data_IF_121301008874
#
_entry.id   IF_121301008874
#
_cell.length_a   1.000
_cell.length_b   1.000
_cell.length_c   1.000
_cell.angle_alpha   90.00
_cell.angle_beta   90.00
_cell.angle_gamma   90.00
#
_symmetry.space_group_name_H-M   'P 1'
#
loop_
_entity.id
_entity.type
_entity.pdbx_description
1 polymer ?
#
# COMPACT_ATOMS: atom_id res chain seq x y z
N UNK A 1 11.00 -53.14 -52.35
CA UNK A 1 11.64 -52.07 -51.45
C UNK A 1 11.09 -51.15 -50.92
N UNK A 2 10.53 -51.09 -49.50
CA UNK A 2 9.75 -50.00 -48.74
C UNK A 2 10.90 -48.67 -48.51
N UNK A 3 10.70 -47.69 -49.16
CA UNK A 3 11.59 -46.54 -48.64
C UNK A 3 11.04 -45.91 -47.65
N UNK A 4 11.05 -45.58 -46.43
CA UNK A 4 10.61 -44.93 -45.42
C UNK A 4 11.09 -43.12 -45.70
N UNK A 5 10.34 -42.25 -46.00
CA UNK A 5 10.47 -40.79 -45.32
C UNK A 5 10.35 -40.42 -44.21
N UNK A 6 11.98 -39.70 -43.76
CA UNK A 6 11.30 -39.52 -42.58
C UNK A 6 11.09 -37.76 -42.76
N UNK A 7 10.28 -37.48 -42.06
CA UNK A 7 9.82 -35.75 -42.01
C UNK A 7 10.70 -35.32 -40.68
N UNK A 8 11.65 -34.61 -41.20
CA UNK A 8 11.58 -33.65 -39.68
C UNK A 8 10.79 -32.06 -39.57
N UNK A 9 10.25 -32.35 -38.74
CA UNK A 9 9.40 -31.11 -38.12
C UNK A 9 10.14 -30.12 -36.78
N UNK A 10 11.08 -29.56 -37.44
CA UNK A 10 11.60 -28.61 -36.83
C UNK A 10 10.57 -27.88 -35.97
N UNK A 11 10.04 -28.18 -34.39
CA UNK A 11 9.22 -27.09 -34.15
C UNK A 11 10.12 -26.19 -33.47
N UNK A 12 10.05 -24.76 -34.15
CA UNK A 12 10.41 -23.28 -33.18
C UNK A 12 9.46 -23.15 -31.66
N UNK A 13 10.25 -23.35 -31.13
CA UNK A 13 9.78 -23.69 -29.58
C UNK A 13 9.60 -21.83 -28.84
N UNK A 14 8.79 -20.98 -29.35
CA UNK A 14 8.43 -19.84 -28.58
C UNK A 14 8.41 -19.94 -26.73
N UNK A 15 9.29 -19.79 -26.35
CA UNK A 15 9.18 -19.74 -25.01
C UNK A 15 8.59 -18.02 -24.70
N UNK A 16 7.15 -18.57 -24.28
CA UNK A 16 6.23 -17.59 -23.46
C UNK A 16 6.89 -18.10 -21.92
N UNK A 17 7.55 -16.91 -21.52
CA UNK A 17 7.58 -16.88 -20.19
C UNK A 17 6.33 -16.49 -19.60
N UNK A 18 5.39 -17.91 -19.48
CA UNK A 18 4.00 -17.64 -18.46
C UNK A 18 4.85 -18.35 -17.02
N UNK A 19 4.55 -16.98 -16.44
CA UNK A 19 4.50 -17.10 -14.83
C UNK A 19 4.27 -18.44 -14.46
N UNK A 20 5.20 -18.93 -13.28
CA UNK A 20 4.39 -20.26 -13.23
C UNK A 20 3.29 -19.91 -12.09
N UNK A 21 2.11 -20.20 -12.52
CA UNK A 21 0.75 -20.40 -11.74
C UNK A 21 0.45 -21.66 -11.39
N UNK A 22 1.15 -21.60 -10.24
CA UNK A 22 0.69 -22.91 -9.32
C UNK A 22 -0.87 -22.85 -8.77
N UNK A 23 -1.93 -23.41 -9.80
CA UNK A 23 -3.02 -23.63 -9.72
C UNK A 23 -3.09 -25.14 -8.56
N UNK A 24 -3.24 -24.92 -7.69
CA UNK A 24 -3.57 -26.19 -7.35
C UNK A 24 -5.54 -26.40 -6.99
N UNK A 25 -5.35 -27.47 -7.87
CA UNK A 25 -6.91 -27.53 -7.71
C UNK A 25 -7.07 -28.86 -6.53
N UNK A 26 -6.37 -28.91 -5.86
CA UNK A 26 -6.60 -29.70 -4.50
C UNK A 26 -6.02 -29.40 -3.08
N UNK A 27 -6.89 -30.04 -2.37
CA UNK A 27 -5.59 -29.45 -0.93
C UNK A 27 -4.30 -29.54 -1.03
N UNK A 28 -3.71 -28.59 -0.35
CA UNK A 28 -1.92 -29.12 -1.07
C UNK A 28 -1.60 -30.58 0.09
N UNK A 29 -0.93 -30.88 -0.02
CA UNK A 29 -0.57 -32.59 0.42
C UNK A 29 0.59 -32.20 1.47
N UNK A 30 1.16 -30.82 2.05
CA UNK A 30 2.20 -30.25 2.68
C UNK A 30 1.91 -29.22 3.44
N UNK A 31 0.43 -29.41 4.18
CA UNK A 31 0.19 -28.65 4.97
C UNK A 31 0.96 -29.09 6.63
N UNK A 32 1.62 -28.41 7.25
CA UNK A 32 2.18 -28.49 8.42
C UNK A 32 1.73 -28.24 9.52
N UNK A 33 0.80 -28.56 10.77
CA UNK A 33 0.42 -28.54 12.02
C UNK A 33 0.77 -27.63 12.47
N UNK A 34 1.09 -26.26 13.38
CA UNK A 34 1.85 -25.53 14.18
C UNK A 34 0.81 -25.46 15.49
N UNK A 35 -0.24 -25.71 15.50
CA UNK A 35 -1.22 -25.37 16.42
C UNK A 35 -2.44 -26.15 16.48
N UNK A 36 -2.93 -26.50 17.33
CA UNK A 36 -4.57 -27.44 17.38
C UNK A 36 -4.41 -28.59 16.72
N UNK A 37 -5.57 -29.06 16.14
CA UNK A 37 -6.01 -30.41 15.68
C UNK A 37 -7.17 -30.06 14.41
N UNK A 38 -6.86 -29.98 13.38
CA UNK A 38 -7.35 -30.02 11.77
C UNK A 38 -7.17 -31.57 11.30
N UNK A 39 -8.50 -31.49 10.70
CA UNK A 39 -9.16 -33.09 9.72
C UNK A 39 -9.18 -32.58 8.25
N UNK A 40 -8.44 -33.16 7.25
CA UNK A 40 -8.03 -33.17 6.14
C UNK A 40 -8.79 -33.78 5.34
N UNK A 41 -10.60 -33.65 5.38
CA UNK A 41 -11.41 -34.23 4.98
C UNK A 41 -11.83 -34.04 3.69
N UNK A 42 -12.38 -34.45 2.87
CA UNK A 42 -13.51 -34.31 1.44
C UNK A 42 -13.14 -32.94 0.64
N UNK A 43 -11.64 -33.04 0.95
CA UNK A 43 -11.31 -31.86 0.14
C UNK A 43 -11.73 -30.08 0.86
N UNK A 44 -11.57 -30.58 2.15
CA UNK A 44 -12.04 -29.58 2.82
C UNK A 44 -10.85 -29.40 4.37
N UNK A 45 -10.41 -28.39 4.59
CA UNK A 45 -9.85 -28.15 6.54
C UNK A 45 -10.99 -28.09 7.25
N UNK A 46 -11.13 -28.76 8.31
CA UNK A 46 -12.27 -28.56 9.48
C UNK A 46 -11.06 -29.08 10.35
N UNK A 47 -11.52 -27.40 11.51
CA UNK A 47 -10.91 -27.39 12.64
C UNK A 47 -12.10 -27.07 13.81
N UNK A 48 -11.51 -27.59 15.08
CA UNK A 48 -11.61 -26.70 16.25
C UNK A 48 -10.78 -26.35 17.19
N UNK A 49 -11.49 -25.42 17.31
CA UNK A 49 -10.16 -24.50 18.12
C UNK A 49 -11.20 -23.53 19.25
N UNK A 50 -11.90 -24.25 19.75
CA UNK A 50 -12.98 -23.74 20.73
C UNK A 50 -12.31 -23.36 22.22
N UNK A 51 -11.40 -24.29 22.18
CA UNK A 51 -10.37 -23.86 23.82
C UNK A 51 -9.10 -23.24 23.34
N UNK A 52 -9.05 -22.51 22.10
CA UNK A 52 -7.69 -21.86 21.83
C UNK A 52 -7.16 -21.61 20.79
N UNK A 53 -5.71 -21.75 20.12
CA UNK A 53 -5.74 -21.29 19.09
C UNK A 53 -5.14 -22.20 18.18
N UNK A 54 -5.90 -22.77 16.73
CA UNK A 54 -5.33 -24.03 16.02
C UNK A 54 -4.54 -22.62 14.84
N UNK A 55 -3.45 -23.12 14.11
CA UNK A 55 -2.67 -23.13 13.13
C UNK A 55 -2.26 -23.91 12.17
N UNK A 56 -2.30 -23.89 10.86
CA UNK A 56 -1.64 -24.68 9.45
C UNK A 56 -0.98 -23.86 9.02
N UNK A 57 0.38 -23.98 8.39
CA UNK A 57 1.37 -23.47 7.25
C UNK A 57 1.33 -24.15 6.30
N UNK A 58 1.51 -23.28 5.28
CA UNK A 58 2.04 -24.14 3.50
C UNK A 58 2.86 -23.58 3.27
N UNK A 59 3.48 -23.81 2.40
CA UNK A 59 4.60 -23.33 0.92
C UNK A 59 6.02 -23.08 2.01
N UNK A 60 7.25 -22.39 1.74
CA UNK A 60 8.02 -22.16 1.66
C UNK A 60 8.80 -20.54 2.83
N UNK A 61 9.49 -20.96 3.25
CA UNK A 61 10.07 -19.30 4.27
C UNK A 61 10.97 -18.29 3.30
N UNK A 62 10.97 -18.43 1.96
CA UNK A 62 11.54 -18.17 0.71
C UNK A 62 10.30 -17.38 0.24
N UNK A 63 9.37 -17.68 0.40
CA UNK A 63 8.37 -16.92 -0.63
C UNK A 63 8.22 -15.35 -0.42
N UNK A 64 8.03 -14.35 -1.45
CA UNK A 64 8.11 -13.21 -1.35
C UNK A 64 6.64 -12.38 -1.73
N UNK A 65 6.15 -12.71 -2.97
CA UNK A 65 5.10 -12.09 -3.53
C UNK A 65 4.07 -13.20 -3.84
N UNK A 66 2.81 -13.20 -2.70
CA UNK A 66 1.85 -14.22 -3.49
C UNK A 66 0.45 -13.16 -3.78
N UNK A 67 -0.70 -14.09 -4.33
CA UNK A 67 -2.02 -13.93 -3.60
C UNK A 67 -2.76 -15.67 -2.69
N UNK A 68 -3.36 -15.24 -2.00
CA UNK A 68 -4.18 -16.51 -1.13
C UNK A 68 -5.29 -15.70 -1.17
N UNK A 69 -6.06 -17.47 -1.91
CA UNK A 69 -7.71 -17.22 -1.82
C UNK A 69 -8.45 -18.29 -1.17
N UNK A 70 -9.04 -18.31 -0.18
CA UNK A 70 -9.83 -19.47 0.89
C UNK A 70 -11.06 -19.23 0.82
N UNK A 71 -12.39 -19.95 1.18
CA UNK A 71 -13.52 -20.09 1.22
C UNK A 71 -13.76 -20.47 2.56
N UNK A 72 -13.94 -19.80 3.07
CA UNK A 72 -13.93 -19.61 5.03
C UNK A 72 -15.27 -20.02 5.88
N UNK A 73 -16.08 -20.57 6.69
CA UNK A 73 -17.51 -20.93 7.28
C UNK A 73 -17.31 -21.12 8.78
N UNK A 74 -17.81 -20.08 9.20
CA UNK A 74 -17.55 -20.24 10.87
C UNK A 74 -18.93 -21.42 11.09
N UNK A 75 -18.81 -22.58 11.91
CA UNK A 75 -19.34 -23.49 11.89
C UNK A 75 -20.21 -23.53 13.72
N UNK A 76 -18.99 -23.11 14.51
CA UNK A 76 -19.60 -22.77 16.21
C UNK A 76 -18.18 -21.55 16.27
N UNK A 77 -18.74 -20.83 17.08
CA UNK A 77 -18.26 -19.81 18.19
C UNK A 77 -18.50 -19.71 19.06
N UNK A 78 -16.93 -19.33 20.01
CA UNK A 78 -17.58 -18.52 21.77
C UNK A 78 -17.90 -17.66 22.20
N UNK A 79 -17.84 -16.57 21.05
CA UNK A 79 -18.23 -15.13 21.30
C UNK A 79 -18.21 -14.43 19.79
N UNK A 80 -18.72 -13.32 19.65
CA UNK A 80 -18.55 -12.94 18.39
C UNK A 80 -17.28 -12.06 18.28
N UNK A 81 -16.37 -12.02 19.20
CA UNK A 81 -14.76 -11.54 18.51
C UNK A 81 -14.28 -12.40 18.45
N UNK A 82 -14.04 -13.91 18.13
CA UNK A 82 -13.38 -14.53 17.81
C UNK A 82 -13.11 -14.62 16.34
N UNK A 83 -12.18 -15.95 16.04
CA UNK A 83 -11.66 -15.40 14.40
C UNK A 83 -11.21 -16.21 13.49
N UNK A 84 -11.25 -15.93 12.38
CA UNK A 84 -10.70 -16.82 11.46
C UNK A 84 -10.33 -16.61 10.39
N UNK A 85 -8.79 -16.75 9.66
CA UNK A 85 -8.25 -15.99 8.79
C UNK A 85 -7.15 -16.86 7.98
N UNK A 86 -7.13 -15.89 7.11
CA UNK A 86 -5.42 -16.35 6.80
C UNK A 86 -4.22 -15.73 7.47
N UNK A 87 -3.12 -16.75 7.17
CA UNK A 87 -1.60 -16.43 8.09
C UNK A 87 -1.32 -15.95 6.38
N UNK A 88 -0.23 -15.34 6.76
CA UNK A 88 1.25 -14.61 5.68
C UNK A 88 1.99 -14.34 6.22
N UNK A 89 3.36 -14.27 5.35
CA UNK A 89 4.84 -14.00 5.89
C UNK A 89 4.78 -14.66 7.36
N UNK A 90 4.52 -15.82 7.74
CA UNK A 90 5.39 -16.82 8.47
C UNK A 90 6.52 -17.76 8.49
N UNK A 91 6.45 -17.46 9.62
CA UNK A 91 7.71 -19.39 9.66
C UNK A 91 6.76 -20.06 9.07
N UNK A 92 7.53 -21.48 8.77
CA UNK A 92 7.02 -22.47 8.03
C UNK A 92 6.79 -23.47 9.65
N UNK A 93 7.38 -23.35 10.43
CA UNK A 93 7.40 -24.25 11.75
C UNK A 93 6.47 -23.76 12.99
N UNK A 94 5.88 -22.36 12.53
CA UNK A 94 4.29 -21.17 13.02
C UNK A 94 5.50 -20.60 14.43
N UNK A 95 6.68 -20.35 14.28
CA UNK A 95 7.49 -19.28 15.07
C UNK A 95 6.87 -18.26 14.79
N UNK A 96 7.09 -16.49 15.57
CA UNK A 96 6.71 -15.46 15.38
C UNK A 96 7.97 -14.77 15.04
N UNK A 97 7.71 -13.89 14.09
CA UNK A 97 6.32 -13.15 14.40
C UNK A 97 5.65 -13.65 12.43
N UNK A 98 4.15 -13.05 12.84
CA UNK A 98 3.66 -14.00 11.84
C UNK A 98 2.62 -12.78 11.23
N UNK A 99 2.00 -12.66 9.95
CA UNK A 99 1.05 -11.93 10.10
C UNK A 99 -0.16 -12.49 9.72
N UNK A 100 -1.15 -11.85 9.87
CA UNK A 100 -2.59 -12.49 9.05
C UNK A 100 -3.58 -11.35 9.41
N UNK A 101 -4.63 -11.77 8.39
CA UNK A 101 -5.72 -11.45 7.92
C UNK A 101 -7.12 -11.93 8.65
N UNK A 102 -7.77 -11.45 9.48
CA UNK A 102 -8.80 -12.45 10.47
C UNK A 102 -9.86 -11.84 9.84
N UNK A 103 -11.24 -12.84 9.80
CA UNK A 103 -12.20 -12.31 10.23
C UNK A 103 -13.26 -12.49 11.05
N UNK A 104 -14.51 -11.88 11.55
CA UNK A 104 -14.93 -12.34 13.07
C UNK A 104 -16.79 -12.09 13.05
N UNK A 105 -17.53 -12.82 13.58
CA UNK A 105 -19.13 -12.96 13.05
C UNK A 105 -19.43 -11.25 13.70
N UNK A 106 -18.76 -10.57 14.62
CA UNK A 106 -19.26 -9.50 15.30
C UNK A 106 -17.73 -8.81 15.39
N UNK A 107 -18.30 -7.15 14.60
CA UNK A 107 -16.95 -6.76 14.63
C UNK A 107 -17.53 -5.49 15.40
N UNK A 108 -16.35 -4.58 16.28
CA UNK A 108 -16.72 -3.64 17.25
C UNK A 108 -15.25 -2.52 17.33
N UNK A 109 -15.55 -1.74 18.00
CA UNK A 109 -14.71 -0.42 18.15
C UNK A 109 -13.50 -1.13 18.27
N UNK A 110 -13.04 -2.12 18.86
CA UNK A 110 -11.96 -2.87 19.35
C UNK A 110 -11.29 -3.96 18.67
N UNK A 111 -12.18 -4.89 17.50
CA UNK A 111 -12.26 -5.50 16.79
C UNK A 111 -12.97 -5.55 15.52
N UNK A 112 -12.36 -6.27 14.10
CA UNK A 112 -12.78 -6.30 13.02
C UNK A 112 -11.97 -6.75 12.34
N UNK A 113 -12.09 -6.93 10.87
CA UNK A 113 -10.86 -7.16 9.92
C UNK A 113 -9.90 -6.55 9.57
N UNK A 114 -8.84 -7.37 9.68
CA UNK A 114 -7.58 -6.48 10.14
C UNK A 114 -6.12 -6.79 9.47
N UNK A 115 -5.07 -6.37 9.19
CA UNK A 115 -3.96 -6.78 9.25
C UNK A 115 -2.85 -6.61 10.57
N UNK A 116 -2.93 -7.77 11.07
CA UNK A 116 -2.50 -7.81 12.67
C UNK A 116 -1.41 -8.62 12.83
N UNK A 117 -0.22 -8.22 12.92
CA UNK A 117 1.08 -9.26 13.31
C UNK A 117 1.41 -9.36 14.90
N UNK A 118 1.52 -10.99 14.85
CA UNK A 118 1.57 -11.58 16.38
C UNK A 118 3.40 -11.39 16.19
N UNK A 119 3.63 -10.98 17.39
CA UNK A 119 5.20 -10.55 17.74
C UNK A 119 6.06 -11.67 18.96
N UNK A 120 5.10 -12.44 19.10
CA UNK A 120 5.56 -13.21 20.23
C UNK A 120 4.70 -12.84 21.77
N UNK A 121 4.94 -13.63 22.47
CA UNK A 121 3.99 -14.52 23.62
C UNK A 121 2.39 -14.34 23.04
N UNK A 122 1.69 -12.74 23.92
CA UNK A 122 0.24 -12.88 23.96
C UNK A 122 0.03 -11.69 22.78
N UNK A 123 1.12 -10.84 22.38
CA UNK A 123 1.27 -9.62 21.93
C UNK A 123 0.64 -9.79 20.72
N UNK A 124 -0.41 -8.89 20.21
CA UNK A 124 -0.50 -8.29 18.47
C UNK A 124 -0.50 -6.76 18.59
N UNK A 125 0.12 -6.74 17.36
CA UNK A 125 0.71 -5.42 16.87
C UNK A 125 -0.38 -5.37 15.63
N UNK A 126 -1.24 -4.38 16.05
CA UNK A 126 -2.41 -4.27 14.66
C UNK A 126 -2.17 -3.47 14.01
N UNK A 127 -1.65 -3.76 12.36
CA UNK A 127 -1.13 -2.73 11.97
C UNK A 127 -2.32 -1.71 11.21
N UNK A 128 -3.46 -2.43 10.63
CA UNK A 128 -4.50 -1.34 10.11
C UNK A 128 -5.70 -2.28 10.55
N UNK A 129 -6.77 -1.86 10.82
CA UNK A 129 -8.16 -2.19 10.59
C UNK A 129 -9.28 -1.71 10.57
N UNK A 130 -10.23 -2.27 10.05
CA UNK A 130 -11.45 -1.83 9.38
C UNK A 130 -12.74 -2.70 10.29
N UNK A 131 -13.52 -1.97 10.41
CA UNK A 131 -15.08 -2.26 11.15
C UNK A 131 -15.92 -3.07 9.70
N UNK A 132 -15.89 -4.35 9.50
CA UNK A 132 -16.66 -5.15 8.56
C UNK A 132 -17.83 -4.55 8.18
N UNK A 133 -18.23 -3.94 6.81
CA UNK A 133 -19.62 -3.51 6.72
C UNK A 133 -20.72 -4.29 6.84
N UNK A 134 -20.96 -5.83 6.83
CA UNK A 134 -21.57 -6.56 7.13
C UNK A 134 -21.01 -7.53 8.27
N UNK A 135 -21.39 -8.52 9.52
CA UNK A 135 -20.92 -9.33 10.23
C UNK A 135 -20.86 -10.59 9.46
N UNK A 136 -20.27 -11.34 9.71
CA UNK A 136 -20.35 -12.60 9.43
C UNK A 136 -21.24 -13.69 10.07
N UNK A 137 -21.76 -14.76 9.72
CA UNK A 137 -22.93 -15.77 9.70
C UNK A 137 -22.33 -17.07 9.92
N UNK A 138 -23.01 -17.84 11.11
CA UNK A 138 -22.47 -19.29 11.36
C UNK A 138 -23.13 -19.57 9.99
N UNK A 139 -22.21 -20.72 9.44
CA UNK A 139 -22.93 -21.70 8.39
C UNK A 139 -22.84 -20.86 7.23
N UNK A 140 -22.52 -19.61 7.12
CA UNK A 140 -22.32 -18.66 5.68
C UNK A 140 -20.84 -18.63 5.32
N UNK A 141 -20.72 -19.39 4.00
CA UNK A 141 -19.55 -18.90 3.60
C UNK A 141 -18.90 -17.58 3.08
N UNK A 142 -17.87 -17.69 3.44
CA UNK A 142 -17.23 -15.95 2.98
C UNK A 142 -15.74 -16.16 2.25
N UNK A 143 -15.66 -15.45 0.98
CA UNK A 143 -14.39 -15.62 0.50
C UNK A 143 -13.13 -14.42 1.06
N UNK A 144 -12.19 -14.93 1.62
CA UNK A 144 -10.83 -14.35 1.78
C UNK A 144 -10.09 -14.36 0.97
N UNK A 145 -9.54 -12.97 0.42
CA UNK A 145 -8.26 -12.78 -0.49
C UNK A 145 -6.98 -11.93 0.12
N UNK A 146 -6.23 -12.63 0.13
CA UNK A 146 -4.88 -11.60 0.96
C UNK A 146 -4.18 -11.31 -0.28
N UNK A 147 -3.27 -10.41 -0.97
CA UNK A 147 -2.72 -10.14 -1.82
C UNK A 147 -1.11 -9.54 -0.92
N UNK A 148 -0.23 -10.05 -1.25
CA UNK A 148 1.02 -9.62 -0.55
C UNK A 148 2.03 -9.53 -1.92
N UNK A 149 2.80 -8.42 -1.97
CA UNK A 149 3.42 -7.79 -3.25
C UNK A 149 4.78 -6.81 -2.07
N UNK A 150 5.70 -7.36 -2.30
CA UNK A 150 6.91 -6.27 -1.71
C UNK A 150 6.49 -6.48 -0.10
N UNK A 151 6.16 -4.40 0.06
CA UNK A 151 5.84 -4.25 1.29
C UNK A 151 4.17 -3.69 1.23
N UNK A 152 3.43 -4.35 0.42
CA UNK A 152 1.64 -3.65 0.07
C UNK A 152 1.38 -4.99 0.87
N UNK A 153 0.71 -4.97 1.74
CA UNK A 153 -0.69 -5.97 1.78
C UNK A 153 -2.09 -5.70 1.61
N UNK A 154 -2.82 -6.10 0.65
CA UNK A 154 -4.34 -5.98 0.20
C UNK A 154 -4.96 -7.32 1.03
N UNK A 155 -6.04 -6.88 2.08
CA UNK A 155 -6.96 -8.20 2.10
C UNK A 155 -8.41 -7.67 1.58
N UNK A 156 -9.35 -8.75 1.43
CA UNK A 156 -10.41 -8.41 0.28
C UNK A 156 -11.32 -9.62 1.40
N UNK A 157 -12.44 -8.87 1.39
CA UNK A 157 -13.85 -10.11 1.24
C UNK A 157 -14.74 -10.34 1.19
N UNK A 158 -15.31 -11.02 0.24
CA UNK A 158 -16.38 -11.41 -0.69
C UNK A 158 -15.78 -10.66 -2.01
N UNK A 159 -15.31 -9.89 -2.44
CA UNK A 159 -14.55 -9.43 -3.76
C UNK A 159 -13.97 -7.61 -3.44
N UNK A 160 -14.23 -7.44 -2.43
CA UNK A 160 -14.67 -5.82 -1.23
C UNK A 160 -13.01 -5.80 -0.82
N UNK A 161 -12.28 -4.80 -1.13
CA UNK A 161 -11.36 -4.29 -0.50
C UNK A 161 -11.81 -3.95 0.90
N UNK A 162 -11.03 -4.18 1.80
CA UNK A 162 -11.01 -3.97 3.66
C UNK A 162 -10.16 -3.53 3.96
N UNK A 163 -9.32 -3.88 3.75
CA UNK A 163 -8.02 -3.46 4.28
C UNK A 163 -6.57 -3.10 3.52
N UNK A 164 -6.07 -2.34 3.37
CA UNK A 164 -4.54 -1.84 2.57
C UNK A 164 -3.53 -1.44 3.15
N UNK A 165 -2.25 -1.83 3.42
CA UNK A 165 -1.05 -1.57 4.73
C UNK A 165 0.04 -1.50 3.55
N UNK A 166 0.34 -0.04 3.27
CA UNK A 166 1.58 -0.15 2.15
C UNK A 166 2.71 0.01 3.11
N UNK A 167 3.84 -0.67 2.97
CA UNK A 167 4.87 -0.66 3.91
C UNK A 167 5.13 -0.87 5.18
N UNK A 168 4.12 -2.05 5.94
CA UNK A 168 4.23 -2.34 6.95
C UNK A 168 4.49 -3.57 7.42
N UNK A 169 5.49 -4.07 6.92
CA UNK A 169 5.65 -5.73 6.89
C UNK A 169 6.88 -5.71 7.95
N UNK A 170 6.69 -6.86 8.79
CA UNK A 170 7.67 -7.44 9.64
C UNK A 170 9.02 -7.92 9.08
N UNK A 171 8.33 -9.14 7.91
CA UNK A 171 9.10 -10.14 7.66
C UNK A 171 8.87 -9.90 6.07
N UNK A 172 10.04 -9.76 5.29
CA UNK A 172 9.88 -9.73 3.63
C UNK A 172 9.52 -10.92 2.92
N UNK A 173 9.89 -11.96 3.46
CA UNK A 173 9.29 -13.53 2.90
C UNK A 173 8.78 -14.12 4.25
N UNK A 174 7.85 -15.43 3.49
CA UNK A 174 7.92 -15.96 4.40
C UNK A 174 6.39 -17.34 4.21
N UNK A 175 5.94 -18.54 4.79
CA UNK A 175 4.98 -18.97 3.80
C UNK A 175 3.79 -18.91 4.37
N UNK A 176 2.77 -19.30 4.18
CA UNK A 176 0.75 -19.26 4.05
C UNK A 176 0.56 -19.58 5.16
N UNK A 177 -1.08 -19.58 5.98
CA UNK A 177 -1.27 -20.73 6.15
C UNK A 177 -2.99 -20.19 6.99
N UNK A 178 -3.51 -21.01 7.52
CA UNK A 178 -4.88 -20.37 7.91
C UNK A 178 -4.63 -20.35 9.71
N UNK A 179 -5.42 -19.88 10.27
CA UNK A 179 -5.51 -19.38 11.73
C UNK A 179 -6.70 -19.18 12.18
N UNK A 180 -7.21 -20.06 13.25
CA UNK A 180 -8.61 -19.87 14.11
C UNK A 180 -8.30 -19.82 15.42
N UNK A 181 -8.77 -19.11 16.00
CA UNK A 181 -9.32 -19.14 17.74
C UNK A 181 -10.65 -18.72 18.06
N UNK A 182 -11.24 -19.71 18.81
CA UNK A 182 -12.48 -19.50 19.38
C UNK A 182 -13.44 -19.99 18.80
N UNK A 183 -13.44 -21.06 18.11
CA UNK A 183 -14.48 -21.21 17.25
C UNK A 183 -14.32 -22.82 16.49
N UNK A 184 -15.01 -23.36 16.16
CA UNK A 184 -14.71 -24.39 14.62
C UNK A 184 -14.94 -24.09 13.39
N UNK A 185 -14.48 -24.44 12.45
CA UNK A 185 -14.39 -23.45 11.52
C UNK A 185 -14.20 -24.70 10.14
N UNK A 186 -14.46 -24.25 9.00
CA UNK A 186 -14.16 -24.88 7.64
C UNK A 186 -13.38 -24.71 6.41
N UNK A 187 -12.66 -24.42 5.81
CA UNK A 187 -12.28 -24.27 4.83
C UNK A 187 -12.06 -24.66 3.49
N UNK A 188 -12.15 -24.35 2.61
CA UNK A 188 -12.20 -25.06 1.19
C UNK A 188 -11.93 -23.62 0.05
N UNK A 189 -11.37 -24.67 -1.04
CA UNK A 189 -10.79 -23.77 -2.23
C UNK A 189 -9.89 -22.99 -1.90
N UNK A 190 -8.70 -23.65 -1.08
CA UNK A 190 -7.42 -22.44 -0.95
C UNK A 190 -7.16 -22.88 -1.96
N UNK A 191 -6.06 -22.03 -2.33
CA UNK A 191 -5.36 -21.39 -3.76
C UNK A 191 -4.29 -20.32 -3.35
N UNK A 192 -2.91 -20.70 -3.26
CA UNK A 192 -1.86 -19.59 -3.65
C UNK A 192 -1.38 -19.80 -4.90
N UNK A 193 -1.66 -17.89 -5.65
CA UNK A 193 -0.72 -18.26 -6.65
C UNK A 193 0.53 -17.11 -6.52
N UNK A 194 1.64 -17.93 -6.61
CA UNK A 194 2.96 -16.89 -6.65
C UNK A 194 3.08 -15.87 -7.54
N UNK A 195 3.15 -14.64 -7.51
CA UNK A 195 3.51 -13.82 -7.95
C UNK A 195 4.87 -13.24 -8.60
N UNK A 196 4.93 -12.21 -9.32
CA UNK A 196 6.53 -12.10 -9.48
C UNK A 196 7.16 -11.56 -8.64
N UNK A 197 8.54 -12.10 -8.70
CA UNK A 197 9.49 -11.42 -7.23
C UNK A 197 10.13 -9.80 -7.84
N UNK A 198 9.78 -8.71 -7.19
CA UNK A 198 10.51 -7.74 -7.24
C UNK A 198 11.52 -7.61 -6.61
N UNK A 199 12.61 -6.75 -7.03
CA UNK A 199 13.67 -7.02 -6.18
C UNK A 199 13.36 -6.26 -4.92
N UNK A 200 14.33 -6.85 -3.96
CA UNK A 200 14.46 -6.44 -2.53
C UNK A 200 15.23 -4.90 -2.72
N UNK A 201 14.10 -4.15 -2.17
CA UNK A 201 14.34 -2.48 -1.63
C UNK A 201 14.72 -3.11 -0.47
N UNK A 202 15.82 -2.55 0.33
CA UNK A 202 16.56 -2.70 1.97
C UNK A 202 15.14 -2.57 2.46
N UNK A 203 14.64 -3.02 3.54
CA UNK A 203 13.90 -2.70 4.10
C UNK A 203 14.41 -1.88 5.70
N UNK A 204 15.10 -0.49 5.48
CA UNK A 204 14.69 0.06 7.34
C UNK A 204 13.64 -0.23 7.62
N UNK A 205 13.62 -0.59 8.81
CA UNK A 205 12.51 -1.56 9.65
C UNK A 205 10.90 -0.38 9.58
N UNK A 206 10.12 -0.49 9.97
CA UNK A 206 8.85 -0.52 9.87
C UNK A 206 9.06 0.78 10.38
N UNK A 207 8.51 2.11 9.21
CA UNK A 207 8.55 3.83 9.79
C UNK A 207 7.46 3.94 9.94
N UNK A 208 7.13 4.37 11.34
CA UNK A 208 6.26 4.24 12.13
C UNK A 208 5.48 6.39 11.92
N UNK A 209 6.00 6.93 10.92
CA UNK A 209 6.17 7.83 10.38
C UNK A 209 6.34 8.10 9.05
N UNK A 210 5.76 8.66 7.71
CA UNK A 210 6.74 8.98 6.61
C UNK A 210 6.87 10.96 7.13
N UNK A 211 7.81 11.36 6.31
CA UNK A 211 7.98 12.33 5.58
C UNK A 211 8.23 12.57 4.90
N UNK A 212 7.41 12.99 3.10
CA UNK A 212 7.27 13.32 2.22
C UNK A 212 7.46 14.57 1.58
N UNK A 213 8.35 14.81 0.93
CA UNK A 213 8.93 16.19 0.25
C UNK A 213 7.87 16.70 -0.62
N UNK A 214 7.05 18.08 -0.28
CA UNK A 214 6.66 18.34 -1.25
C UNK A 214 6.86 18.93 -2.41
N UNK A 215 6.61 18.43 -3.74
CA UNK A 215 7.27 18.55 -4.82
C UNK A 215 8.99 18.60 -5.31
N UNK A 216 9.31 18.01 -4.41
CA UNK A 216 11.02 17.45 -3.89
C UNK A 216 11.29 18.48 -2.51
N UNK A 217 12.47 18.88 -2.19
CA UNK A 217 12.76 19.89 -1.32
C UNK A 217 12.46 21.20 -1.57
N UNK A 218 10.97 21.34 -1.96
CA UNK A 218 11.03 22.77 -2.49
C UNK A 218 11.22 24.42 -1.88
N UNK A 219 11.32 23.88 -0.53
CA UNK A 219 11.96 25.34 0.44
C UNK A 219 13.03 25.63 -0.02
N UNK A 220 14.36 24.79 -0.47
CA UNK A 220 15.76 25.19 -0.70
C UNK A 220 15.91 25.10 -2.32
N UNK A 221 14.74 24.47 -2.90
CA UNK A 221 15.77 23.88 -4.58
C UNK A 221 13.96 23.93 -5.16
N UNK A 222 14.29 24.18 -6.96
CA UNK A 222 13.17 24.55 -7.52
C UNK A 222 12.22 23.84 -7.52
N UNK A 223 10.86 23.98 -7.31
CA UNK A 223 10.39 22.75 -7.36
C UNK A 223 10.07 21.69 -8.63
N UNK A 224 9.67 20.35 -8.36
CA UNK A 224 9.00 19.43 -9.49
C UNK A 224 10.59 19.30 -10.51
N UNK A 225 11.44 19.91 -9.72
CA UNK A 225 13.27 19.68 -10.65
C UNK A 225 13.88 18.18 -9.94
N UNK A 226 14.76 17.44 -10.81
CA UNK A 226 15.43 16.78 -10.40
C UNK A 226 16.64 16.85 -9.01
N UNK A 227 16.68 18.00 -8.68
CA UNK A 227 17.58 18.97 -8.07
C UNK A 227 16.76 18.57 -6.89
N UNK A 228 15.63 19.16 -7.03
CA UNK A 228 14.50 19.02 -5.38
C UNK A 228 14.23 17.75 -5.10
N UNK A 229 14.31 16.82 -6.08
CA UNK A 229 14.63 15.57 -5.45
C UNK A 229 15.49 15.01 -4.98
N UNK A 230 16.51 15.07 -5.97
CA UNK A 230 18.20 15.10 -4.79
C UNK A 230 17.81 15.44 -3.42
N UNK A 231 17.86 16.39 -3.38
CA UNK A 231 17.91 16.95 -2.11
C UNK A 231 16.59 16.58 -1.09
N UNK A 232 15.56 16.39 -1.22
CA UNK A 232 14.68 15.53 -0.77
C UNK A 232 15.56 14.18 -0.31
N UNK A 233 16.13 13.49 -0.83
CA UNK A 233 17.30 12.55 -0.72
C UNK A 233 17.66 12.35 0.68
N UNK A 234 18.69 13.87 0.22
CA UNK A 234 19.93 14.09 1.05
C UNK A 234 19.11 14.91 2.81
N UNK A 235 18.36 15.31 2.69
CA UNK A 235 17.26 16.05 4.13
C UNK A 235 17.04 14.75 5.06
N UNK A 236 17.25 13.16 4.13
CA UNK A 236 16.36 12.33 4.77
C UNK A 236 14.64 11.67 4.91
N UNK A 237 14.17 12.48 3.81
CA UNK A 237 12.63 12.26 3.53
C UNK A 237 12.50 10.89 3.13
N UNK A 238 11.32 10.28 3.77
CA UNK A 238 10.75 9.30 2.85
C UNK A 238 9.99 9.05 1.85
N UNK A 239 9.85 9.42 1.36
CA UNK A 239 8.80 10.04 0.47
C UNK A 239 9.31 11.36 -0.55
N UNK A 240 9.09 11.71 -1.85
CA UNK A 240 9.10 12.47 -2.72
C UNK A 240 7.81 12.27 -3.17
N UNK A 241 7.55 13.57 -3.27
CA UNK A 241 6.10 14.09 -3.63
C UNK A 241 6.54 14.83 -4.97
N UNK A 242 5.86 14.90 -6.34
CA UNK A 242 5.81 15.40 -7.24
C UNK A 242 4.12 15.41 -8.27
N UNK A 243 4.40 16.29 -8.80
CA UNK A 243 3.18 16.54 -9.69
C UNK A 243 3.01 16.44 -11.24
N UNK A 244 2.47 15.61 -12.17
CA UNK A 244 2.96 15.09 -13.09
C UNK A 244 1.10 15.85 -14.53
N UNK A 245 1.69 15.66 -15.39
CA UNK A 245 1.22 16.35 -16.57
C UNK A 245 1.67 15.24 -17.56
N UNK A 246 1.04 14.93 -18.77
CA UNK A 246 1.60 14.80 -20.38
C UNK A 246 1.86 15.31 -20.96
N UNK A 247 3.22 15.85 -21.86
CA UNK A 247 3.58 16.42 -22.97
C UNK A 247 2.67 16.21 -23.90
N UNK A 248 2.53 17.20 -25.08
CA UNK A 248 2.09 17.11 -26.40
C UNK A 248 2.89 15.88 -26.91
N UNK A 249 3.39 15.40 -27.00
CA UNK A 249 3.91 13.94 -28.32
C UNK A 249 4.07 13.32 -27.10
N UNK A 250 3.48 13.17 -26.28
CA UNK A 250 2.78 11.81 -24.99
C UNK A 250 3.39 11.39 -23.89
N UNK A 251 5.13 11.76 -23.65
CA UNK A 251 5.25 11.49 -22.71
C UNK A 251 4.95 12.32 -21.03
N UNK A 252 5.50 11.66 -20.30
CA UNK A 252 4.57 12.21 -18.56
C UNK A 252 5.85 13.00 -18.12
N UNK A 253 5.98 14.65 -17.51
CA UNK A 253 6.47 15.34 -17.17
C UNK A 253 6.35 15.86 -15.92
N UNK A 254 6.80 16.34 -15.48
CA UNK A 254 6.79 17.09 -13.59
C UNK A 254 6.67 18.33 -13.92
N UNK A 255 5.36 19.01 -13.57
CA UNK A 255 4.67 20.27 -13.75
C UNK A 255 3.99 20.60 -12.63
N UNK A 256 3.63 21.19 -11.77
CA UNK A 256 2.50 21.42 -10.51
C UNK A 256 0.99 21.98 -11.77
N UNK A 257 1.50 23.11 -12.16
CA UNK A 257 0.46 24.10 -12.86
C UNK A 257 0.11 23.55 -14.43
N UNK A 258 -1.01 23.59 -15.00
CA UNK A 258 -1.65 23.11 -16.34
C UNK A 258 -0.32 24.08 -17.27
N UNK A 259 0.66 25.12 -16.87
CA UNK A 259 1.09 26.24 -17.83
C UNK A 259 2.21 26.01 -17.48
N UNK A 260 3.87 26.47 -17.89
CA UNK A 260 5.16 26.32 -17.61
C UNK A 260 4.89 27.70 -17.10
N UNK A 261 4.46 28.50 -16.91
CA UNK A 261 4.32 30.60 -17.13
C UNK A 261 5.04 30.65 -15.72
N UNK A 262 5.03 30.31 -14.46
CA UNK A 262 5.31 30.23 -12.73
C UNK A 262 6.78 29.82 -12.58
N UNK A 263 7.05 28.57 -13.00
CA UNK A 263 8.02 27.98 -12.72
C UNK A 263 9.40 27.58 -13.95
N UNK A 264 9.45 28.08 -15.00
CA UNK A 264 10.04 28.64 -16.28
C UNK A 264 10.24 29.96 -16.83
N UNK A 265 11.28 29.89 -17.81
CA UNK A 265 11.33 31.33 -18.35
C UNK A 265 10.23 31.45 -19.72
N UNK A 266 9.68 30.18 -19.82
CA UNK A 266 8.93 29.65 -21.20
C UNK A 266 6.90 30.39 -20.76
N UNK A 267 5.93 30.24 -21.61
CA UNK A 267 4.79 30.33 -21.89
C UNK A 267 4.38 29.38 -22.70
N UNK A 268 3.04 29.35 -21.89
CA UNK A 268 2.25 28.13 -22.57
C UNK A 268 1.24 26.65 -21.67
N UNK A 269 0.86 26.21 -22.17
CA UNK A 269 0.53 24.72 -21.46
C UNK A 269 1.15 23.93 -22.14
N UNK A 270 1.10 22.77 -20.50
CA UNK A 270 2.43 21.37 -20.67
C UNK A 270 1.47 20.66 -22.10
N UNK A 271 0.02 20.65 -22.11
CA UNK A 271 -0.12 19.33 -23.11
C UNK A 271 -0.01 20.28 -24.50
N UNK A 272 0.52 21.88 -24.86
CA UNK A 272 0.40 22.26 -26.04
C UNK A 272 2.26 22.15 -26.48
N UNK A 273 2.89 21.78 -25.21
CA UNK A 273 4.53 21.94 -25.65
C UNK A 273 5.03 20.44 -25.53
N UNK A 274 6.09 19.91 -26.52
CA UNK A 274 6.56 18.72 -26.50
C UNK A 274 7.76 18.56 -25.87
N UNK A 275 8.09 17.47 -25.31
CA UNK A 275 9.05 17.57 -24.01
C UNK A 275 10.69 17.69 -24.75
N UNK A 276 10.63 17.69 -26.38
CA UNK A 276 11.81 18.87 -26.35
C UNK A 276 12.26 20.34 -26.52
N UNK A 277 10.62 20.74 -26.40
CA UNK A 277 10.38 22.41 -25.97
C UNK A 277 10.59 22.69 -24.79
N UNK A 278 9.95 21.73 -23.60
CA UNK A 278 9.77 21.70 -22.32
C UNK A 278 11.34 21.65 -21.64
N UNK A 279 12.02 20.37 -22.15
CA UNK A 279 13.66 20.73 -21.64
C UNK A 279 14.16 21.87 -22.28
N UNK A 280 14.19 22.91 -23.01
CA UNK A 280 14.45 23.95 -23.22
C UNK A 280 14.22 25.54 -22.54
N UNK A 281 13.67 25.03 -21.61
CA UNK A 281 12.98 26.30 -20.25
C UNK A 281 13.95 25.38 -19.47
N UNK A 282 14.05 26.94 -18.95
CA UNK A 282 14.88 26.91 -17.77
C UNK A 282 13.85 26.79 -16.34
N UNK A 283 13.97 25.97 -15.88
CA UNK A 283 12.94 26.05 -14.61
C UNK A 283 13.39 25.92 -13.07
N UNK A 284 14.30 26.76 -13.31
CA UNK A 284 15.51 26.95 -12.02
C UNK A 284 15.64 28.50 -11.56
N UNK A 285 16.28 29.06 -12.65
CA UNK A 285 16.27 30.17 -12.19
C UNK A 285 15.16 31.71 -11.41
N UNK A 286 14.31 30.72 -11.65
CA UNK A 286 13.35 31.56 -11.03
C UNK A 286 12.94 31.68 -9.32
N UNK A 287 13.57 30.40 -8.89
CA UNK A 287 14.02 29.94 -7.27
C UNK A 287 15.14 30.76 -6.93
N UNK A 288 16.69 30.50 -8.11
CA UNK A 288 17.58 31.42 -7.42
C UNK A 288 18.44 31.10 -8.74
N UNK A 289 19.31 31.66 -9.33
CA UNK A 289 20.39 32.02 -10.54
C UNK A 289 21.57 30.50 -10.37
N UNK A 290 21.72 29.75 -8.77
CA UNK A 290 22.40 28.74 -9.03
C UNK A 290 21.62 27.37 -9.60
N UNK A 291 20.23 27.15 -9.85
CA UNK A 291 19.95 26.55 -10.32
C UNK A 291 19.49 26.74 -12.45
N UNK A 292 20.30 27.94 -12.76
CA UNK A 292 19.73 27.96 -13.93
C UNK A 292 19.94 27.23 -14.74
N UNK A 293 20.72 25.83 -14.49
CA UNK A 293 20.85 24.92 -15.53
C UNK A 293 19.51 23.36 -15.44
N UNK A 294 18.64 23.84 -14.67
CA UNK A 294 17.47 22.87 -14.49
C UNK A 294 16.56 23.08 -15.38
N UNK A 295 16.09 21.76 -15.59
CA UNK A 295 14.87 21.63 -16.58
C UNK A 295 13.74 20.80 -16.64
N UNK A 296 12.48 21.28 -16.88
CA UNK A 296 11.43 20.28 -16.86
C UNK A 296 12.32 18.85 -16.39
N UNK A 297 11.63 17.92 -15.96
CA UNK A 297 12.05 16.63 -16.09
C UNK A 297 10.60 15.72 -16.60
N UNK A 298 11.21 14.61 -16.91
CA UNK A 298 10.65 13.31 -17.20
C UNK A 298 10.07 12.84 -15.98
N UNK A 299 8.61 12.22 -16.07
CA UNK A 299 8.61 11.22 -15.09
C UNK A 299 9.89 10.35 -14.53
N UNK A 300 9.56 9.63 -16.25
CA UNK A 300 11.01 8.60 -16.22
C UNK A 300 12.48 8.66 -15.46
N UNK A 301 13.20 10.03 -15.16
CA UNK A 301 14.10 10.72 -14.91
C UNK A 301 14.09 10.64 -13.54
N UNK A 302 12.56 11.68 -12.76
CA UNK A 302 12.63 11.30 -11.54
C UNK A 302 12.65 10.05 -10.71
N UNK A 303 11.89 8.84 -11.26
CA UNK A 303 11.79 7.59 -10.99
C UNK A 303 12.89 7.07 -10.91
N UNK A 304 14.32 7.30 -11.61
CA UNK A 304 15.29 6.93 -11.54
C UNK A 304 15.79 7.38 -11.08
N UNK A 305 16.14 8.81 -10.94
CA UNK A 305 16.76 9.36 -9.46
C UNK A 305 16.47 8.55 -7.89
N UNK A 306 15.27 8.54 -7.86
CA UNK A 306 14.35 7.76 -6.90
C UNK A 306 14.74 6.41 -6.55
N UNK A 307 15.23 5.34 -7.42
CA UNK A 307 15.65 3.99 -7.89
C UNK A 307 16.76 4.33 -6.87
N UNK A 308 16.17 2.90 -5.74
CA UNK A 308 17.19 2.67 -4.74
C UNK A 308 17.52 3.83 -4.01
N UNK A 309 17.27 4.77 -3.52
CA UNK A 309 17.86 5.91 -2.62
C UNK A 309 16.64 5.21 -1.16
N UNK A 310 15.84 4.41 -1.19
CA UNK A 310 14.73 4.50 -0.31
C UNK A 310 13.64 5.42 -0.03
N UNK A 311 13.57 6.60 -0.91
CA UNK A 311 12.74 7.21 -0.87
C UNK A 311 11.64 6.97 -1.60
N UNK A 312 10.34 7.03 -1.58
CA UNK A 312 9.26 6.61 -2.33
C UNK A 312 9.04 8.03 -3.39
N UNK A 313 8.39 7.20 -4.28
CA UNK A 313 8.42 8.12 -5.26
C UNK A 313 6.41 8.48 -5.04
N UNK A 314 5.87 9.73 -4.60
CA UNK A 314 4.96 10.01 -4.34
C UNK A 314 4.12 10.79 -5.68
N UNK A 315 3.54 10.00 -6.57
CA UNK A 315 3.29 10.86 -7.57
C UNK A 315 1.55 11.21 -8.06
N UNK A 316 1.48 12.79 -7.94
CA UNK A 316 0.33 13.32 -8.16
C UNK A 316 -0.36 13.59 -9.29
N UNK A 317 -0.90 12.81 -9.91
CA UNK A 317 -1.71 12.55 -11.23
C UNK A 317 -2.28 13.84 -11.19
N UNK A 318 -2.36 15.20 -12.21
CA UNK A 318 -2.71 16.52 -12.33
C UNK A 318 -3.97 15.94 -13.44
N UNK A 319 -3.88 15.55 -14.40
CA UNK A 319 -5.03 15.42 -15.63
C UNK A 319 -5.74 13.88 -15.46
N UNK A 320 -6.79 14.06 -15.90
CA UNK A 320 -7.48 12.49 -16.76
C UNK A 320 -6.62 11.73 -17.94
N UNK A 321 -7.07 10.81 -17.79
CA UNK A 321 -6.60 10.18 -19.49
C UNK A 321 -4.85 9.40 -19.50
N UNK A 322 -4.16 9.97 -18.43
CA UNK A 322 -2.29 9.52 -17.97
C UNK A 322 -2.00 8.54 -17.38
N UNK A 323 -3.15 8.05 -16.65
CA UNK A 323 -2.88 7.11 -15.51
C UNK A 323 -1.86 5.72 -15.98
N UNK A 324 -2.50 5.17 -17.15
CA UNK A 324 -1.85 3.99 -18.15
C UNK A 324 -0.67 4.26 -18.28
N UNK A 325 -0.18 5.26 -18.67
CA UNK A 325 1.28 6.05 -18.90
C UNK A 325 2.26 6.22 -17.74
N UNK A 326 1.33 6.40 -16.39
CA UNK A 326 2.17 6.71 -15.51
C UNK A 326 2.52 5.28 -14.98
N UNK A 327 1.73 4.53 -14.67
CA UNK A 327 2.09 2.95 -14.33
C UNK A 327 2.82 2.55 -15.42
N UNK A 328 3.02 2.52 -16.73
CA UNK A 328 3.69 1.65 -17.23
C UNK A 328 5.24 2.19 -17.35
N UNK A 329 5.07 3.77 -17.01
CA UNK A 329 6.72 4.62 -16.24
C UNK A 329 6.76 3.58 -15.07
N UNK A 330 6.45 3.69 -14.08
CA UNK A 330 6.57 2.74 -13.02
C UNK A 330 6.88 1.46 -12.91
N UNK A 331 6.48 0.60 -14.06
CA UNK A 331 6.63 -0.95 -14.06
C UNK A 331 8.10 -0.87 -14.97
N UNK A 332 8.48 0.21 -16.26
CA UNK A 332 9.51 0.29 -16.69
C UNK A 332 10.45 0.47 -16.07
N UNK A 333 10.74 1.66 -14.90
CA UNK A 333 11.88 1.51 -14.22
C UNK A 333 12.00 0.69 -13.21
N UNK A 334 11.03 -0.53 -12.62
CA UNK A 334 11.23 -1.40 -11.09
C UNK A 334 10.66 -0.57 -10.33
N UNK A 335 10.02 0.22 -10.07
CA UNK A 335 9.68 1.40 -9.25
C UNK A 335 8.32 0.98 -8.58
N UNK A 336 7.69 -0.42 -8.71
CA UNK A 336 5.78 -0.07 -8.26
C UNK A 336 6.25 -0.59 -6.98
N UNK A 337 7.06 -1.09 -5.88
CA UNK A 337 7.34 -1.60 -4.56
C UNK A 337 8.06 -0.41 -4.40
N UNK A 338 8.13 0.95 -4.82
CA UNK A 338 8.62 1.97 -4.50
C UNK A 338 8.05 3.44 -4.89
N UNK A 339 6.87 3.54 -5.29
CA UNK A 339 5.93 4.22 -5.88
C UNK A 339 4.30 4.47 -4.90
N UNK A 340 4.02 5.34 -4.95
CA UNK A 340 2.33 5.69 -4.59
C UNK A 340 1.76 6.61 -5.46
N UNK A 341 0.66 6.08 -5.88
CA UNK A 341 -0.15 7.70 -6.69
C UNK A 341 -1.19 8.56 -6.11
N UNK A 342 -1.39 9.23 -6.14
CA UNK A 342 -1.65 10.36 -5.30
C UNK A 342 -2.77 11.40 -6.72
N UNK A 343 -4.46 11.36 -6.33
CA UNK A 343 -5.04 12.29 -7.03
C UNK A 343 -6.46 13.23 -6.38
N UNK A 344 -6.61 14.52 -6.89
CA UNK A 344 -7.96 14.94 -6.80
C UNK A 344 -8.90 14.44 -7.28
N UNK A 345 -9.14 13.90 -8.71
CA UNK A 345 -9.69 13.22 -9.40
C UNK A 345 -10.63 11.85 -8.89
N UNK A 346 -11.38 11.84 -8.83
CA UNK A 346 -11.85 10.06 -8.03
C UNK A 346 -11.80 9.45 -9.80
N UNK A 347 -12.05 9.57 -10.62
CA UNK A 347 -11.70 9.09 -11.99
C UNK A 347 -10.23 8.34 -12.10
N UNK A 348 -9.46 9.32 -12.20
CA UNK A 348 -7.85 9.03 -11.94
C UNK A 348 -7.62 8.05 -10.73
N UNK A 349 -7.76 7.92 -9.53
CA UNK A 349 -7.72 7.22 -8.03
C UNK A 349 -8.73 5.57 -9.11
N UNK A 350 -9.76 5.75 -9.58
CA UNK A 350 -10.59 4.42 -9.96
C UNK A 350 -9.32 3.35 -11.09
N UNK A 351 -8.84 4.32 -11.85
CA UNK A 351 -8.42 3.92 -13.37
C UNK A 351 -7.32 3.37 -12.59
N UNK A 352 -6.36 4.14 -11.59
CA UNK A 352 -5.19 3.72 -11.13
C UNK A 352 -5.13 2.10 -10.43
N UNK A 353 -6.30 1.99 -9.47
CA UNK A 353 -6.95 1.01 -8.91
C UNK A 353 -6.97 0.25 -9.46
N UNK A 354 -7.15 0.44 -10.69
CA UNK A 354 -8.19 -0.92 -12.14
C UNK A 354 -7.21 -1.47 -12.69
N UNK A 355 -6.19 -0.62 -13.14
CA UNK A 355 -4.68 -1.22 -14.33
C UNK A 355 -3.95 -1.17 -13.25
N UNK A 356 -3.58 -1.28 -12.17
CA UNK A 356 -2.76 -1.98 -11.41
C UNK A 356 -2.62 -1.58 -9.44
N UNK A 357 -3.62 -2.83 -8.95
CA UNK A 357 -4.29 -2.53 -7.94
C UNK A 357 -3.29 -3.02 -6.85
N UNK A 358 -1.79 -3.07 -7.30
CA UNK A 358 -0.74 -3.27 -6.58
C UNK A 358 -0.25 -2.09 -5.64
N UNK A 359 -0.07 -1.06 -6.65
CA UNK A 359 -0.20 0.44 -6.84
C UNK A 359 -0.78 0.85 -5.64
N UNK A 360 -0.22 1.26 -3.91
CA UNK A 360 -1.27 2.25 -3.57
C UNK A 360 -1.11 3.70 -4.02
N UNK A 361 -2.65 4.09 -3.84
CA UNK A 361 -2.94 5.05 -4.56
C UNK A 361 -3.74 5.69 -3.36
N UNK A 362 -3.89 7.33 -3.05
CA UNK A 362 -4.70 8.21 -2.39
C UNK A 362 -5.50 9.23 -2.87
N UNK A 363 -7.05 9.09 -2.39
CA UNK A 363 -7.59 10.27 -2.52
C UNK A 363 -7.58 11.89 -2.04
N UNK A 364 -6.54 12.59 -3.07
CA UNK A 364 -6.82 13.96 -2.39
C UNK A 364 -8.00 14.38 -2.24
N UNK A 365 -8.20 15.48 -1.05
CA UNK A 365 -9.14 16.11 -0.31
C UNK A 365 -8.71 17.23 0.10
N UNK A 366 -9.30 18.90 -0.23
CA UNK A 366 -9.37 20.00 0.53
C UNK A 366 -10.18 20.60 0.90
N UNK A 367 -11.78 19.64 1.21
CA UNK A 367 -12.81 20.27 1.33
C UNK A 367 -13.45 20.56 2.94
N UNK A 368 -14.09 21.44 2.59
CA UNK A 368 -14.57 22.25 3.72
C UNK A 368 -15.73 21.31 4.63
N UNK A 369 -15.55 20.68 4.69
CA UNK A 369 -16.28 19.69 5.48
C UNK A 369 -16.99 20.15 7.10
N UNK A 370 -18.43 20.56 7.64
CA UNK A 370 -19.22 20.42 8.40
C UNK A 370 -19.86 19.41 9.26
N UNK A 371 -20.30 19.20 10.65
CA UNK A 371 -20.99 18.52 11.54
C UNK A 371 -19.69 17.28 12.09
N UNK A 372 -19.92 16.86 12.78
CA UNK A 372 -19.14 16.35 13.80
C UNK A 372 -18.13 15.52 13.53
N UNK A 373 -16.86 15.33 14.14
CA UNK A 373 -15.76 14.08 14.13
C UNK A 373 -16.41 13.02 13.30
N UNK A 374 -17.47 11.94 13.49
CA UNK A 374 -17.74 10.75 13.21
C UNK A 374 -18.59 10.91 11.59
N UNK A 375 -19.63 11.99 11.58
CA UNK A 375 -20.21 12.59 9.84
C UNK A 375 -19.10 12.86 9.05
N UNK A 376 -17.89 13.54 9.68
CA UNK A 376 -16.77 14.25 8.72
C UNK A 376 -16.40 12.87 8.11
N UNK A 377 -15.93 11.83 9.54
CA UNK A 377 -15.14 10.71 8.47
C UNK A 377 -16.57 10.02 7.98
N UNK A 378 -17.34 9.96 8.03
CA UNK A 378 -18.39 8.96 7.25
C UNK A 378 -18.44 9.39 5.85
N UNK A 379 -18.39 10.81 5.60
CA UNK A 379 -18.46 11.70 4.16
C UNK A 379 -16.95 11.19 3.31
N UNK A 380 -16.04 11.13 4.43
CA UNK A 380 -14.44 10.67 3.82
C UNK A 380 -14.41 9.46 3.57
N UNK A 381 -15.16 8.82 4.08
CA UNK A 381 -14.94 7.12 3.74
C UNK A 381 -15.42 7.09 2.59
N UNK A 382 -16.68 7.18 2.78
CA UNK A 382 -17.82 6.93 1.60
C UNK A 382 -16.89 7.76 0.25
N UNK A 383 -16.47 8.65 0.31
CA UNK A 383 -15.44 9.37 -1.07
C UNK A 383 -14.48 8.33 -1.17
N UNK A 384 -13.96 7.88 -0.33
CA UNK A 384 -12.45 6.88 -0.13
C UNK A 384 -13.24 5.53 -0.80
N UNK A 385 -14.05 5.08 -0.31
CA UNK A 385 -14.84 3.75 -1.12
C UNK A 385 -15.44 3.90 -2.44
N UNK A 386 -16.05 4.97 -2.51
CA UNK A 386 -16.18 5.29 -4.67
C UNK A 386 -14.91 5.55 -5.32
N UNK A 387 -13.99 5.42 -4.63
CA UNK A 387 -13.05 5.86 -5.41
C UNK A 387 -11.88 4.29 -5.45
N UNK A 388 -12.37 3.29 -4.84
CA UNK A 388 -12.29 1.66 -3.91
C UNK A 388 -10.63 1.96 -3.56
N UNK A 389 -10.51 2.91 -3.00
CA UNK A 389 -9.38 2.71 -1.88
C UNK A 389 -9.36 3.19 -0.63
N UNK A 390 -9.00 2.95 0.16
CA UNK A 390 -8.69 2.95 1.86
C UNK A 390 -7.70 3.89 2.08
N UNK A 391 -6.90 4.67 1.13
CA UNK A 391 -5.86 5.61 1.43
C UNK A 391 -7.10 7.25 1.10
N UNK A 392 -6.49 8.01 1.98
CA UNK A 392 -6.93 9.75 1.49
C UNK A 392 -5.35 10.37 2.09
N UNK A 393 -5.37 11.40 1.08
CA UNK A 393 -4.64 12.01 1.47
C UNK A 393 -5.25 13.82 1.64
N UNK A 394 -5.28 14.07 2.91
CA UNK A 394 -6.15 15.37 3.18
C UNK A 394 -5.34 16.65 3.53
N UNK A 395 -5.93 17.76 3.07
CA UNK A 395 -5.48 18.89 3.70
C UNK A 395 -5.67 19.03 5.14
N UNK A 396 -4.62 19.65 6.10
CA UNK A 396 -4.30 18.98 7.50
C UNK A 396 -5.51 19.36 8.29
N UNK A 397 -6.09 20.87 7.60
CA UNK A 397 -7.36 21.64 8.08
C UNK A 397 -8.62 20.79 8.43
N UNK A 398 -8.22 19.96 7.10
CA UNK A 398 -9.82 18.52 7.43
C UNK A 398 -10.12 17.92 8.50
N UNK A 399 -8.44 18.05 9.59
CA UNK A 399 -8.32 16.69 10.65
C UNK A 399 -8.35 17.48 11.58
N UNK A 400 -8.53 16.83 13.14
CA UNK A 400 -8.28 17.00 14.23
C UNK A 400 -8.06 15.64 15.19
N UNK A 401 -7.85 15.41 15.85
CA UNK A 401 -7.51 14.35 16.71
C UNK A 401 -8.63 13.22 16.68
N UNK A 402 -9.80 13.62 16.87
CA UNK A 402 -11.02 13.16 17.25
C UNK A 402 -11.36 12.68 15.70
N UNK A 403 -11.56 13.73 14.20
CA UNK A 403 -11.68 13.32 13.02
C UNK A 403 -10.60 11.92 12.64
N UNK A 404 -9.66 12.39 13.10
CA UNK A 404 -8.34 11.25 12.75
C UNK A 404 -8.86 9.72 13.06
N UNK A 405 -8.97 9.81 14.38
CA UNK A 405 -8.99 8.38 15.52
C UNK A 405 -10.71 8.22 14.73
N UNK A 406 -11.59 8.47 14.33
CA UNK A 406 -13.13 8.44 13.66
C UNK A 406 -12.58 7.74 11.65
N UNK A 407 -11.62 8.51 11.27
CA UNK A 407 -10.72 8.00 9.95
C UNK A 407 -10.32 5.90 10.06
N UNK A 408 -9.15 6.05 11.24
CA UNK A 408 -8.78 5.12 11.77
C UNK A 408 -9.60 3.94 12.03
N UNK A 409 -10.74 3.82 12.58
CA UNK A 409 -11.85 3.38 12.94
C UNK A 409 -12.52 2.70 11.98
N UNK A 410 -12.25 3.38 10.87
CA UNK A 410 -13.10 3.01 9.47
C UNK A 410 -11.95 2.21 8.80
N UNK A 411 -10.85 2.12 8.93
CA UNK A 411 -9.45 1.64 8.31
C UNK A 411 -9.08 2.37 7.56
N UNK A 412 -8.98 3.52 7.78
CA UNK A 412 -8.27 4.23 6.71
C UNK A 412 -6.93 4.56 6.86
N UNK A 413 -6.19 4.91 5.69
CA UNK A 413 -4.71 5.13 5.64
C UNK A 413 -4.86 6.34 5.46
N UNK A 414 -4.05 7.51 6.39
CA UNK A 414 -4.51 8.76 6.95
C UNK A 414 -2.94 9.74 6.10
N UNK A 415 -2.83 10.11 5.21
CA UNK A 415 -1.88 11.30 4.83
C UNK A 415 -2.33 12.44 5.24
N UNK A 416 -1.54 13.69 4.96
CA UNK A 416 -1.91 15.05 4.82
C UNK A 416 -0.81 15.63 4.21
N UNK A 417 -1.23 17.22 3.84
CA UNK A 417 -0.52 18.43 3.00
C UNK A 417 -0.90 19.30 3.53
N UNK A 418 -0.53 20.55 2.98
CA UNK A 418 0.75 20.86 3.07
C UNK A 418 1.24 21.37 4.64
N UNK A 419 1.79 21.16 5.43
CA UNK A 419 2.40 20.99 6.22
C UNK A 419 3.56 21.79 6.89
N UNK A 420 3.87 22.88 6.93
CA UNK A 420 5.25 23.38 7.02
C UNK A 420 5.46 23.87 8.14
N UNK A 421 4.25 23.95 9.14
CA UNK A 421 4.82 25.01 10.95
C UNK A 421 4.98 23.73 11.51
N UNK A 422 6.12 23.82 12.19
CA UNK A 422 6.47 22.85 12.96
C UNK A 422 5.85 22.19 14.23
N UNK A 423 5.01 23.32 14.86
CA UNK A 423 3.96 23.15 15.82
C UNK A 423 2.90 22.44 15.20
N UNK A 424 2.57 22.27 14.41
CA UNK A 424 1.06 21.45 13.18
C UNK A 424 1.79 20.08 13.55
N UNK A 425 2.58 20.02 12.36
CA UNK A 425 3.74 18.92 12.58
C UNK A 425 3.96 17.97 13.43
N UNK A 426 4.49 18.79 14.44
CA UNK A 426 4.60 17.89 15.90
C UNK A 426 3.25 17.49 16.66
N UNK A 427 1.92 18.55 16.34
CA UNK A 427 0.63 17.85 16.65
C UNK A 427 0.06 16.89 16.00
N UNK A 428 0.40 16.82 15.14
CA UNK A 428 -0.21 15.52 14.00
C UNK A 428 0.47 14.47 14.14
N UNK A 429 1.71 14.25 14.56
CA UNK A 429 2.71 12.74 14.62
C UNK A 429 2.37 12.35 15.80
N UNK A 430 1.49 13.39 16.89
CA UNK A 430 0.99 12.68 18.47
C UNK A 430 -0.09 12.09 18.39
N UNK A 431 -1.11 12.90 17.24
CA UNK A 431 -2.37 12.09 16.80
C UNK A 431 -1.86 11.05 16.29
N UNK A 432 -0.71 10.60 15.94
CA UNK A 432 -0.35 9.32 14.87
C UNK A 432 -0.86 9.30 13.52
N UNK A 433 -0.82 10.65 12.48
CA UNK A 433 -0.60 10.39 11.33
C UNK A 433 0.28 9.81 10.80
N UNK A 434 -0.06 8.98 9.60
CA UNK A 434 0.80 8.26 8.85
C UNK A 434 1.80 9.05 8.09
N UNK A 435 1.37 9.90 7.71
CA UNK A 435 2.33 10.63 6.65
C UNK A 435 2.04 11.78 6.51
N UNK A 436 2.80 13.38 6.54
CA UNK A 436 3.00 13.96 6.23
C UNK A 436 3.86 14.77 4.80
N UNK A 437 3.36 15.58 4.27
CA UNK A 437 3.81 16.17 3.21
C UNK A 437 4.23 17.51 3.32
N UNK A 438 5.55 17.91 2.82
CA UNK A 438 6.04 19.36 3.62
C UNK A 438 6.94 20.16 2.45
N UNK A 439 7.19 21.14 2.42
CA UNK A 439 8.13 22.22 1.89
C UNK A 439 9.29 21.68 2.73
N UNK A 440 9.12 21.32 3.79
CA UNK A 440 10.71 21.78 5.02
C UNK A 440 10.72 20.12 5.28
N UNK A 441 11.48 19.04 4.77
CA UNK A 441 11.07 17.69 4.76
C UNK A 441 12.21 17.42 6.10
N UNK A 442 13.96 18.49 5.96
CA UNK A 442 14.67 18.45 7.02
C UNK A 442 13.47 18.82 8.25
N UNK A 443 12.83 19.61 8.49
CA UNK A 443 11.72 19.58 9.63
C UNK A 443 11.55 18.76 10.60
N UNK A 444 10.57 18.07 9.52
CA UNK A 444 9.52 17.06 9.36
C UNK A 444 10.48 15.83 10.48
N UNK A 445 11.62 15.36 9.25
CA UNK A 445 12.68 14.14 9.80
C UNK A 445 13.23 14.32 11.17
N UNK A 446 13.26 15.61 11.54
CA UNK A 446 14.43 15.59 13.21
C UNK A 446 12.99 15.81 13.79
N UNK A 447 11.30 15.99 13.48
CA UNK A 447 10.47 16.05 14.31
C UNK A 447 10.28 14.57 14.53
N UNK A 448 10.29 14.32 13.42
CA UNK A 448 9.96 12.82 13.73
C UNK A 448 10.67 11.63 14.21
N UNK A 449 11.91 11.78 14.58
CA UNK A 449 13.36 10.93 15.72
C UNK A 449 12.91 11.75 17.08
N UNK A 450 12.38 12.81 17.39
CA UNK A 450 11.84 13.39 18.57
C UNK A 450 10.80 12.68 19.14
N UNK A 451 9.71 12.97 18.39
CA UNK A 451 8.41 12.16 18.67
C UNK A 451 8.65 10.68 18.74
N UNK A 452 9.37 9.73 18.12
CA UNK A 452 9.44 8.21 18.49
C UNK A 452 10.41 8.04 19.77
N UNK A 453 11.52 8.98 19.95
CA UNK A 453 12.17 9.17 20.96
C UNK A 453 11.40 9.15 22.06
N UNK A 454 10.17 9.59 22.41
CA UNK A 454 9.37 10.05 23.49
C UNK A 454 8.59 9.02 23.84
N UNK A 455 9.05 7.76 24.66
CA UNK A 455 7.95 6.48 25.23
C UNK A 455 6.71 7.46 25.58
N UNK A 456 5.58 6.85 24.62
CA UNK A 456 4.00 7.13 24.95
C UNK A 456 3.62 7.11 26.55
N UNK A 457 3.19 8.04 27.32
CA UNK A 457 3.06 8.06 28.47
C UNK A 457 1.33 7.00 28.82
N UNK A 458 0.74 7.26 27.56
CA UNK A 458 -0.46 6.71 27.69
C UNK A 458 0.06 4.89 27.21
N UNK A 459 0.86 4.06 27.66
CA UNK A 459 1.16 3.06 27.50
C UNK A 459 1.45 2.26 28.92
N UNK A 460 1.13 3.21 29.69
CA UNK A 460 1.53 2.88 31.34
C UNK A 460 -0.05 2.75 32.47
N UNK A 461 -0.69 3.11 31.62
CA UNK A 461 -2.31 3.37 32.22
C UNK A 461 -3.31 1.43 31.14
N UNK A 462 -2.76 0.36 31.11
CA UNK A 462 -3.55 -0.60 31.28
C UNK A 462 -2.23 -1.99 31.66
N UNK A 463 -2.62 -1.62 33.35
CA UNK A 463 -2.14 -3.23 33.75
C UNK A 463 -3.74 -3.71 34.37
#
# INVERSE_FOLDING_TARGET
MKTKLTLFVTAFCFWLQLGHVYGVEQLPTEWRITAGNWDFSDGALLVDSMEGEARVTFGEDSWQNYEIKVTATFLKVQNGSRWLGIVFRGARDGSTPWSQFPIRLKTSGHSGSEFAVRKGGKHWDVRQRVRAAKDSQIGRPRQLRVVVQGSNMQGFLDGQLLVESPFCMDRNTGCVGLSVSGCMAKFEDFKVRRLADTPRIPKKGLRPFEVVAHRGFSAVAPENTLVAIRKAIESGATGCEFDVYAAKDGPVVLMHDATVNRTTDGSGKVTELTVAELRRLDAGSWKDQRYTDESVPTLKEALKTLKGSGCQAVIEIKMEGISKRVIEAVRATGMLDQAAVIAFSATVVKEVRALEPRLPCAWLSGEKLKGSPSQRADWIANKAKQCNTNMVDLNYNMLSAEVLAELKKRGLIVWTWTVNDPVVMEGLMRWGIQSITTDRPDLAAKLSKRVAGRKNPSSQIER
#
